data_IF_342382319661
#
_entry.id   IF_342382319661
#
_cell.length_a   1.000
_cell.length_b   1.000
_cell.length_c   1.000
_cell.angle_alpha   90.00
_cell.angle_beta   90.00
_cell.angle_gamma   90.00
#
_symmetry.space_group_name_H-M   'P 1'
#
loop_
_entity.id
_entity.type
_entity.pdbx_description
1 polymer ?
#
# COMPACT_ATOMS: atom_id res chain seq x y z
N UNK A 1 -8.70 -6.80 4.38
CA UNK A 1 -9.45 -6.66 5.45
C UNK A 1 -8.48 -5.07 5.39
N UNK A 2 -9.53 -3.97 5.98
CA UNK A 2 -8.79 -3.01 6.37
C UNK A 2 -9.69 -2.35 7.32
N UNK A 3 -9.06 -1.33 8.02
CA UNK A 3 -9.56 -0.16 8.74
C UNK A 3 -10.27 1.05 7.90
N UNK A 4 -11.21 1.05 8.49
CA UNK A 4 -12.12 2.62 7.76
C UNK A 4 -11.29 3.57 8.64
N UNK A 5 -11.67 4.54 7.68
CA UNK A 5 -11.47 6.17 8.07
C UNK A 5 -12.34 6.06 9.68
N UNK A 6 -12.21 6.61 10.60
CA UNK A 6 -12.60 6.84 11.85
C UNK A 6 -13.97 7.40 11.87
N UNK A 7 -14.75 7.31 12.30
CA UNK A 7 -16.34 7.60 12.17
C UNK A 7 -16.19 8.72 13.48
N UNK A 8 -16.68 9.95 13.00
CA UNK A 8 -16.56 10.92 14.29
C UNK A 8 -18.08 11.05 15.02
N UNK A 9 -17.78 11.17 16.33
CA UNK A 9 -18.90 11.33 17.22
C UNK A 9 -19.61 11.91 16.65
N UNK A 10 -21.30 12.01 16.36
CA UNK A 10 -21.63 12.81 15.75
C UNK A 10 -23.21 12.78 16.50
N UNK A 11 -23.79 13.83 16.87
CA UNK A 11 -25.44 14.13 17.54
C UNK A 11 -26.12 14.41 16.63
N UNK A 12 -27.33 14.31 16.62
CA UNK A 12 -28.02 14.84 15.23
C UNK A 12 -28.81 16.66 15.80
N UNK A 13 -28.30 17.01 17.17
CA UNK A 13 -28.32 18.76 17.24
C UNK A 13 -26.61 18.43 17.92
N UNK A 14 -25.57 19.05 17.53
CA UNK A 14 -24.86 19.50 18.52
C UNK A 14 -24.61 21.10 17.92
N UNK A 15 -23.39 21.90 19.47
CA UNK A 15 -23.17 23.24 19.52
C UNK A 15 -22.04 23.27 18.64
N UNK A 16 -21.39 24.24 18.12
CA UNK A 16 -19.76 24.28 17.26
C UNK A 16 -19.07 24.01 18.16
N UNK A 17 -18.77 24.21 19.57
CA UNK A 17 -18.37 23.80 20.63
C UNK A 17 -17.81 22.39 20.78
N UNK A 18 -18.91 21.69 20.89
CA UNK A 18 -18.96 19.94 20.45
C UNK A 18 -18.41 19.52 19.56
N UNK A 19 -18.51 20.34 18.10
CA UNK A 19 -17.60 19.60 16.75
C UNK A 19 -16.12 19.77 16.76
N UNK A 20 -15.80 20.24 17.52
CA UNK A 20 -14.77 20.43 17.41
C UNK A 20 -13.32 19.43 18.18
N UNK A 21 -12.17 19.05 17.70
CA UNK A 21 -11.17 18.06 19.02
C UNK A 21 -12.04 16.69 19.02
N UNK A 22 -12.74 16.45 18.32
CA UNK A 22 -14.13 14.72 18.79
C UNK A 22 -12.25 13.76 19.08
N UNK A 23 -12.52 12.68 19.67
CA UNK A 23 -11.88 11.31 19.00
C UNK A 23 -12.60 10.57 18.12
N UNK A 24 -11.89 10.20 17.37
CA UNK A 24 -12.68 9.13 16.24
C UNK A 24 -13.06 7.69 16.71
N UNK A 25 -14.25 7.30 16.63
CA UNK A 25 -14.54 5.83 16.99
C UNK A 25 -13.95 4.67 16.28
N UNK A 26 -13.06 3.65 15.81
CA UNK A 26 -12.37 3.04 15.07
C UNK A 26 -12.88 1.99 15.05
N UNK A 27 -13.23 1.41 13.46
CA UNK A 27 -13.75 0.73 12.79
C UNK A 27 -13.23 -0.48 11.44
N UNK A 28 -13.28 -1.77 12.34
CA UNK A 28 -12.52 -2.63 10.71
C UNK A 28 -13.32 -3.48 10.23
N UNK A 29 -13.45 -3.72 8.84
CA UNK A 29 -14.07 -4.27 8.27
C UNK A 29 -13.54 -5.24 7.79
N UNK A 30 -13.68 -6.54 7.52
CA UNK A 30 -13.48 -7.52 6.83
C UNK A 30 -14.15 -8.30 6.13
N UNK A 31 -14.13 -7.87 5.03
CA UNK A 31 -14.94 -8.56 3.29
C UNK A 31 -14.56 -10.00 3.27
N UNK A 32 -15.13 -11.26 3.77
CA UNK A 32 -15.00 -12.21 3.32
C UNK A 32 -15.78 -12.89 1.71
N UNK A 33 -15.55 -13.50 0.60
CA UNK A 33 -15.56 -14.21 -0.02
C UNK A 33 -15.66 -15.50 -0.35
N UNK A 34 -16.38 -15.92 -0.44
CA UNK A 34 -16.61 -17.36 -0.32
C UNK A 34 -17.64 -17.91 -1.49
N UNK A 35 -16.95 -19.00 -2.37
CA UNK A 35 -17.82 -19.46 -3.10
C UNK A 35 -18.20 -20.72 -2.62
N UNK A 36 -19.96 -20.63 -3.23
CA UNK A 36 -20.93 -21.64 -2.62
C UNK A 36 -20.83 -22.63 -3.82
N UNK A 37 -21.50 -24.00 -3.36
CA UNK A 37 -21.46 -24.97 -3.94
C UNK A 37 -21.81 -25.05 -5.43
N UNK A 38 -23.03 -23.89 -6.07
CA UNK A 38 -23.73 -23.54 -7.06
C UNK A 38 -22.35 -22.75 -7.66
N UNK A 39 -21.12 -22.65 -7.11
CA UNK A 39 -20.56 -21.36 -8.11
C UNK A 39 -20.46 -20.40 -7.70
N UNK A 40 -21.91 -19.66 -7.42
CA UNK A 40 -21.53 -18.27 -6.97
C UNK A 40 -20.61 -17.78 -5.82
N UNK A 41 -20.48 -16.45 -5.81
CA UNK A 41 -19.53 -15.56 -5.07
C UNK A 41 -20.46 -15.17 -4.17
N UNK A 42 -20.23 -15.25 -3.04
CA UNK A 42 -20.79 -14.25 -1.58
C UNK A 42 -19.98 -13.49 -0.93
N UNK A 43 -20.30 -12.43 -0.34
CA UNK A 43 -19.92 -11.75 0.52
C UNK A 43 -20.26 -11.25 1.75
N UNK A 44 -19.51 -11.48 2.49
CA UNK A 44 -19.89 -11.68 4.30
C UNK A 44 -19.02 -10.48 4.60
N UNK A 45 -19.55 -9.35 5.19
CA UNK A 45 -18.43 -8.18 5.58
C UNK A 45 -18.89 -8.34 7.32
N UNK A 46 -18.06 -8.17 7.87
CA UNK A 46 -17.90 -8.56 9.20
C UNK A 46 -17.09 -7.35 9.72
N UNK A 47 -17.55 -6.55 10.62
CA UNK A 47 -17.47 -4.79 10.82
C UNK A 47 -17.42 -5.10 12.81
N UNK A 48 -15.97 -4.25 13.07
CA UNK A 48 -15.49 -4.43 14.16
C UNK A 48 -15.52 -3.33 14.97
N UNK A 49 -16.04 -2.52 15.49
CA UNK A 49 -16.51 -1.21 16.47
C UNK A 49 -15.55 -1.34 17.94
N UNK A 50 -14.74 -0.48 17.75
CA UNK A 50 -13.74 -0.31 18.92
C UNK A 50 -13.98 1.39 19.33
N UNK A 51 -14.05 1.44 20.79
CA UNK A 51 -13.95 2.47 20.53
C UNK A 51 -12.32 3.16 21.20
N UNK A 52 -11.36 2.05 21.70
CA UNK A 52 -10.51 2.86 22.22
C UNK A 52 -9.62 1.34 21.81
N UNK A 53 -8.77 2.07 20.34
CA UNK A 53 -8.31 1.16 19.56
C UNK A 53 -7.07 1.78 19.12
N UNK A 54 -5.45 1.43 19.71
CA UNK A 54 -4.23 1.55 18.77
C UNK A 54 -3.86 1.80 17.89
N UNK A 55 -5.08 0.34 17.06
CA UNK A 55 -4.83 0.11 15.59
C UNK A 55 -3.60 -0.71 15.56
N UNK A 56 -3.17 -0.99 16.48
CA UNK A 56 -1.77 -2.49 15.78
C UNK A 56 -2.13 -3.55 15.84
N UNK A 57 -1.04 -4.12 15.39
CA UNK A 57 -1.09 -5.54 14.92
C UNK A 57 -2.03 -6.57 15.71
N UNK A 58 -2.09 -6.87 17.22
CA UNK A 58 -2.44 -6.98 17.89
C UNK A 58 -4.70 -6.71 17.98
N UNK A 59 -4.83 -5.80 17.71
CA UNK A 59 -6.09 -5.66 17.29
C UNK A 59 -6.16 -6.25 16.25
N UNK A 60 -5.77 -6.18 14.83
CA UNK A 60 -5.76 -6.77 13.67
C UNK A 60 -5.93 -7.97 13.65
N UNK A 61 -4.77 -8.79 14.73
CA UNK A 61 -5.00 -10.29 14.73
C UNK A 61 -6.40 -10.74 15.57
N UNK A 62 -6.82 -9.80 16.65
CA UNK A 62 -8.11 -9.88 17.50
C UNK A 62 -9.27 -10.00 16.40
N UNK A 63 -9.07 -9.04 15.65
CA UNK A 63 -10.15 -8.83 14.52
C UNK A 63 -10.54 -9.52 13.84
N UNK A 64 -9.03 -10.48 13.11
CA UNK A 64 -9.55 -11.95 12.21
C UNK A 64 -9.62 -12.66 13.25
N UNK A 65 -9.44 -13.12 13.97
CA UNK A 65 -9.91 -14.44 15.27
C UNK A 65 -11.52 -14.02 15.08
N UNK A 66 -11.81 -13.21 15.70
CA UNK A 66 -13.18 -12.91 16.02
C UNK A 66 -13.96 -13.22 14.26
N UNK A 67 -13.51 -12.47 13.42
CA UNK A 67 -13.86 -12.35 12.13
C UNK A 67 -13.80 -13.79 11.28
N UNK A 68 -13.05 -14.81 11.39
CA UNK A 68 -12.73 -15.94 11.28
C UNK A 68 -13.65 -17.41 12.16
N UNK A 69 -13.99 -16.70 13.44
CA UNK A 69 -14.86 -17.72 14.25
C UNK A 69 -16.48 -17.15 13.93
N UNK A 70 -16.69 -15.71 13.34
CA UNK A 70 -18.21 -15.73 13.14
C UNK A 70 -18.53 -16.07 11.39
N UNK A 71 -17.59 -16.68 11.06
CA UNK A 71 -17.17 -16.68 9.56
C UNK A 71 -17.49 -18.38 9.49
N UNK A 72 -17.22 -19.28 10.15
CA UNK A 72 -17.01 -20.22 10.29
C UNK A 72 -18.16 -20.93 11.32
N UNK A 73 -19.10 -19.97 12.09
CA UNK A 73 -20.48 -20.10 12.98
C UNK A 73 -21.05 -20.70 11.55
N UNK A 74 -21.00 -19.18 10.35
CA UNK A 74 -22.19 -18.86 9.17
C UNK A 74 -22.22 -19.66 8.41
N UNK A 75 -20.96 -20.31 8.03
CA UNK A 75 -20.63 -20.76 6.72
C UNK A 75 -19.85 -22.26 7.24
N UNK A 76 -20.45 -23.65 7.13
CA UNK A 76 -20.21 -24.72 7.66
C UNK A 76 -19.26 -25.45 7.18
N UNK A 77 -18.42 -25.18 6.15
CA UNK A 77 -17.39 -25.63 5.22
C UNK A 77 -16.14 -24.84 5.29
N UNK A 78 -15.39 -24.39 6.02
CA UNK A 78 -14.04 -23.88 5.64
C UNK A 78 -12.95 -24.20 6.03
N UNK A 79 -12.18 -25.17 5.09
CA UNK A 79 -11.04 -25.59 5.55
C UNK A 79 -10.24 -24.68 5.36
N UNK A 80 -9.92 -23.74 4.48
CA UNK A 80 -8.48 -23.06 4.20
C UNK A 80 -8.80 -21.56 3.43
N UNK A 81 -8.22 -20.61 4.63
CA UNK A 81 -8.44 -19.01 4.44
C UNK A 81 -7.14 -18.47 3.63
N UNK A 82 -7.98 -17.44 2.61
CA UNK A 82 -6.46 -16.47 2.03
C UNK A 82 -6.92 -15.64 2.35
N UNK A 83 -6.12 -14.87 2.72
CA UNK A 83 -5.57 -13.05 3.31
C UNK A 83 -5.39 -12.17 2.57
N UNK A 84 -5.90 -11.18 2.90
CA UNK A 84 -5.70 -9.95 1.75
C UNK A 84 -6.29 -8.22 2.75
N UNK A 85 -4.40 -7.37 2.57
CA UNK A 85 -4.94 -6.27 3.28
C UNK A 85 -4.12 -5.20 2.83
N UNK A 86 -3.90 -4.03 2.79
CA UNK A 86 -3.08 -3.15 2.64
C UNK A 86 -2.20 -2.86 3.08
N UNK A 87 -0.25 -2.36 2.72
CA UNK A 87 0.81 -2.86 3.40
C UNK A 87 1.15 -1.58 4.23
N UNK A 88 -0.18 -1.08 5.53
CA UNK A 88 0.13 -0.77 6.52
C UNK A 88 1.18 -1.72 7.78
N UNK A 89 1.65 -0.51 8.47
CA UNK A 89 2.98 -1.54 9.49
C UNK A 89 2.13 -2.05 10.38
N UNK A 90 0.58 -2.38 10.46
CA UNK A 90 -0.13 -3.19 11.31
C UNK A 90 -0.62 -4.30 11.04
N UNK A 91 -0.76 -4.77 9.61
CA UNK A 91 -0.91 -5.82 8.59
C UNK A 91 0.41 -6.12 8.55
N UNK A 92 1.51 -5.40 8.13
CA UNK A 92 2.64 -6.39 7.72
C UNK A 92 3.80 -5.81 8.53
N UNK A 93 3.87 -6.72 9.50
CA UNK A 93 4.65 -7.10 10.72
C UNK A 93 4.93 -8.09 11.13
N UNK A 94 6.17 -8.37 11.83
CA UNK A 94 6.04 -9.67 12.10
C UNK A 94 5.56 -10.51 12.68
N UNK A 95 5.09 -10.02 14.34
CA UNK A 95 4.12 -10.39 15.23
C UNK A 95 2.89 -11.04 14.89
N UNK A 96 2.19 -10.41 14.11
CA UNK A 96 0.93 -10.07 13.13
C UNK A 96 1.06 -11.73 12.37
N UNK A 97 2.19 -11.58 11.32
CA UNK A 97 2.70 -12.73 9.92
C UNK A 97 2.92 -13.84 10.89
N UNK A 98 3.42 -14.45 11.65
CA UNK A 98 4.10 -15.50 12.92
C UNK A 98 3.12 -15.83 13.55
N UNK A 99 2.05 -15.07 14.00
CA UNK A 99 0.92 -15.50 15.17
C UNK A 99 -0.04 -16.58 13.71
N UNK A 100 -0.18 -16.10 12.42
CA UNK A 100 -1.31 -16.71 11.71
C UNK A 100 -1.13 -18.18 11.86
N UNK A 101 -0.32 -18.87 11.97
CA UNK A 101 -0.31 -20.49 11.78
C UNK A 101 -0.90 -20.63 13.49
N UNK A 102 -0.64 -20.18 14.45
CA UNK A 102 -1.63 -20.60 15.78
C UNK A 102 -2.56 -20.47 15.96
N UNK A 103 -3.08 -18.83 15.20
CA UNK A 103 -4.05 -18.46 15.02
C UNK A 103 -5.50 -19.47 14.06
N UNK A 104 -5.07 -19.92 12.89
CA UNK A 104 -5.25 -21.14 12.45
C UNK A 104 -5.69 -22.41 12.64
N UNK A 105 -4.83 -22.81 13.43
CA UNK A 105 -5.29 -23.73 14.49
C UNK A 105 -6.40 -23.57 15.79
N UNK A 106 -6.31 -22.38 16.70
CA UNK A 106 -7.01 -22.05 17.63
C UNK A 106 -8.74 -22.13 16.74
N UNK A 107 -8.98 -21.44 15.68
CA UNK A 107 -9.98 -21.07 15.02
C UNK A 107 -10.63 -22.69 14.29
N UNK A 108 -9.85 -23.54 14.04
CA UNK A 108 -9.59 -25.05 13.17
C UNK A 108 -9.77 -24.21 11.59
N UNK A 109 -9.43 -23.32 11.20
CA UNK A 109 -8.68 -22.98 9.43
C UNK A 109 -7.48 -23.14 9.50
N UNK A 110 -7.26 -23.45 7.95
CA UNK A 110 -6.09 -23.50 7.34
C UNK A 110 -5.49 -22.01 7.05
N UNK A 111 -5.06 -20.99 7.08
CA UNK A 111 -4.65 -20.00 6.88
C UNK A 111 -3.35 -20.41 5.71
N UNK A 112 -3.50 -20.43 5.04
CA UNK A 112 -2.45 -20.97 3.88
C UNK A 112 -1.54 -19.95 3.08
N UNK A 113 -2.00 -18.47 2.95
CA UNK A 113 -1.95 -17.21 2.44
C UNK A 113 -1.73 -16.03 2.94
N UNK A 114 -1.28 -15.11 3.02
CA UNK A 114 -1.48 -13.61 2.94
C UNK A 114 -0.72 -12.70 2.44
N UNK A 115 -1.16 -11.95 1.61
CA UNK A 115 -0.80 -11.02 -0.04
C UNK A 115 -0.96 -9.52 0.83
N UNK A 116 -0.05 -8.92 0.61
CA UNK A 116 -0.34 -7.39 0.47
C UNK A 116 -0.70 -7.06 -1.02
N UNK A 117 -1.89 -5.93 -0.94
CA UNK A 117 -1.99 -5.00 -2.14
C UNK A 117 -1.63 -3.83 -2.10
N UNK A 118 -1.33 -3.81 -3.53
CA UNK A 118 0.12 -2.30 -3.73
C UNK A 118 -0.93 -0.94 -3.67
N UNK A 119 0.08 -0.35 -3.54
CA UNK A 119 -0.32 1.22 -4.08
C UNK A 119 -1.59 1.52 -4.65
N UNK A 120 -2.98 1.68 -4.44
CA UNK A 120 -3.57 2.20 -5.45
C UNK A 120 -4.50 1.47 -5.94
N UNK A 121 -4.57 -0.01 -5.49
CA UNK A 121 -4.96 -1.28 -6.09
C UNK A 121 -5.55 -2.42 -5.19
N UNK A 122 -6.95 -2.84 -5.09
CA UNK A 122 -7.37 -4.02 -4.43
C UNK A 122 -7.71 -3.53 -2.83
N UNK A 123 -8.39 -2.16 -2.61
CA UNK A 123 -8.89 -1.59 -1.75
C UNK A 123 -10.55 -1.80 -1.69
N UNK A 124 -10.52 -1.39 -3.06
CA UNK A 124 -11.92 -1.22 -3.87
C UNK A 124 -13.63 -1.73 -2.94
N UNK A 125 -12.91 -3.59 -2.26
CA UNK A 125 -14.39 -4.14 -1.99
C UNK A 125 -14.67 -3.49 -0.66
N UNK A 126 -13.62 -3.16 0.29
CA UNK A 126 -13.70 -2.78 1.84
C UNK A 126 -14.43 -1.74 1.84
N UNK A 127 -13.80 -0.83 0.92
CA UNK A 127 -13.98 0.97 0.89
C UNK A 127 -15.81 0.86 0.19
N UNK A 128 -16.00 0.17 -0.65
CA UNK A 128 -17.53 0.00 -1.49
C UNK A 128 -18.30 -0.84 -0.57
N UNK A 129 -18.46 -1.26 0.45
CA UNK A 129 -18.93 -1.58 1.58
C UNK A 129 -19.12 -0.44 2.84
N UNK A 130 -17.92 0.01 3.12
CA UNK A 130 -17.99 1.04 4.26
C UNK A 130 -18.92 2.15 3.66
N UNK A 131 -19.03 2.90 2.74
CA UNK A 131 -19.41 3.86 2.03
C UNK A 131 -21.23 3.87 2.17
N UNK A 132 -21.87 2.56 2.29
CA UNK A 132 -23.63 2.27 2.60
C UNK A 132 -23.66 2.11 4.06
N UNK A 133 -22.54 1.68 4.74
CA UNK A 133 -22.74 1.95 6.28
C UNK A 133 -22.47 3.54 6.54
N UNK A 134 -21.96 4.09 6.07
CA UNK A 134 -22.02 5.04 6.78
C UNK A 134 -23.33 6.37 6.36
N UNK A 135 -23.57 5.71 5.06
CA UNK A 135 -24.92 6.31 4.65
C UNK A 135 -26.49 5.95 5.67
N UNK A 136 -26.11 4.68 5.96
CA UNK A 136 -26.89 4.30 6.93
C UNK A 136 -27.10 5.00 8.00
N UNK A 137 -25.83 5.17 8.90
CA UNK A 137 -25.28 5.37 10.49
C UNK A 137 -25.89 7.20 9.80
N UNK A 138 -25.73 8.01 8.82
CA UNK A 138 -25.76 9.52 8.84
C UNK A 138 -27.72 9.43 8.73
N UNK A 139 -28.19 8.59 7.85
CA UNK A 139 -29.85 8.80 8.18
C UNK A 139 -30.33 8.02 9.59
N UNK A 140 -30.02 7.09 10.09
CA UNK A 140 -29.93 6.81 11.74
C UNK A 140 -29.74 8.27 12.34
N UNK A 141 -28.68 9.07 12.13
CA UNK A 141 -28.81 10.24 12.80
C UNK A 141 -28.96 11.02 12.65
N UNK A 142 -29.98 11.25 11.49
CA UNK A 142 -30.91 12.13 10.55
C UNK A 142 -32.78 12.14 11.11
N UNK A 143 -32.94 11.35 11.83
CA UNK A 143 -33.97 10.77 12.30
C UNK A 143 -33.84 11.17 14.32
N UNK A 144 -33.21 11.81 14.37
CA UNK A 144 -33.06 12.41 15.92
C UNK A 144 -32.21 11.40 16.96
N UNK A 145 -31.63 10.98 16.10
CA UNK A 145 -30.52 10.02 17.05
C UNK A 145 -28.76 10.39 17.37
N UNK A 146 -28.30 10.17 18.10
CA UNK A 146 -26.85 10.85 18.21
C UNK A 146 -26.02 9.17 18.38
N UNK A 147 -24.53 9.36 17.38
CA UNK A 147 -23.61 8.34 17.48
C UNK A 147 -22.36 8.86 18.27
N UNK A 148 -21.77 8.58 19.17
CA UNK A 148 -21.06 9.08 20.01
C UNK A 148 -20.33 8.01 20.67
N UNK A 149 -21.01 6.64 20.74
CA UNK A 149 -20.01 5.57 21.31
C UNK A 149 -20.18 4.28 20.47
N UNK A 150 -19.13 3.59 20.08
CA UNK A 150 -19.34 2.44 19.48
C UNK A 150 -20.62 1.34 19.84
N UNK A 151 -21.22 1.45 21.14
CA UNK A 151 -22.16 0.76 20.84
C UNK A 151 -23.48 1.54 19.90
N UNK A 152 -23.65 2.83 20.56
CA UNK A 152 -24.53 4.04 19.59
C UNK A 152 -23.96 3.37 18.04
N UNK A 153 -23.39 3.30 17.47
CA UNK A 153 -22.62 3.51 16.18
C UNK A 153 -23.47 1.44 15.71
N UNK A 154 -22.83 0.97 16.36
CA UNK A 154 -24.04 -0.66 16.57
C UNK A 154 -25.60 -0.54 16.83
N UNK A 155 -26.04 0.54 17.32
CA UNK A 155 -27.43 0.25 17.30
C UNK A 155 -27.95 0.80 15.59
N UNK A 156 -27.06 1.97 15.48
CA UNK A 156 -27.36 2.75 14.21
C UNK A 156 -27.51 1.99 13.22
N UNK A 157 -26.14 0.68 12.74
CA UNK A 157 -25.52 -0.20 11.68
C UNK A 157 -27.07 -1.28 12.30
N UNK A 158 -27.50 -1.74 13.09
CA UNK A 158 -28.77 -2.62 13.35
C UNK A 158 -30.17 -1.98 13.05
N UNK A 159 -30.12 -1.14 12.68
CA UNK A 159 -31.51 -0.31 12.60
C UNK A 159 -32.42 -0.29 11.66
N UNK A 160 -33.27 -0.13 11.17
CA UNK A 160 -34.27 -0.09 10.17
C UNK A 160 -33.29 -1.55 9.51
N UNK A 161 -33.86 -3.14 10.05
CA UNK A 161 -33.45 -4.20 9.20
C UNK A 161 -31.80 -4.44 8.96
N UNK A 162 -30.97 -3.42 9.30
CA UNK A 162 -29.18 -3.90 9.32
C UNK A 162 -29.17 -3.35 7.84
N UNK A 163 -27.56 -3.33 7.67
CA UNK A 163 -26.99 -3.15 6.12
C UNK A 163 -27.21 -4.34 5.65
N UNK A 164 -27.29 -4.47 4.82
CA UNK A 164 -27.58 -5.30 3.27
C UNK A 164 -25.90 -6.44 3.33
N UNK A 165 -26.17 -7.47 4.17
CA UNK A 165 -24.45 -8.54 4.07
C UNK A 165 -23.96 -8.28 4.90
N UNK A 166 -23.83 -6.67 6.06
CA UNK A 166 -22.82 -6.63 6.82
C UNK A 166 -23.15 -6.84 8.26
N UNK A 167 -22.50 -7.37 9.31
CA UNK A 167 -22.19 -7.96 10.74
C UNK A 167 -21.36 -7.15 10.98
N UNK A 168 -21.95 -5.93 11.66
CA UNK A 168 -21.67 -5.45 12.96
C UNK A 168 -21.31 -5.78 14.62
N UNK A 169 -19.99 -5.53 14.85
CA UNK A 169 -20.04 -5.99 16.85
C UNK A 169 -19.32 -5.17 17.17
N UNK A 170 -19.84 -4.78 18.39
CA UNK A 170 -18.44 -3.98 19.30
C UNK A 170 -17.60 -4.67 19.65
N UNK A 171 -16.43 -4.80 20.04
CA UNK A 171 -15.16 -5.07 20.09
C UNK A 171 -14.40 -4.99 21.21
N UNK A 172 -14.23 -5.05 22.52
CA UNK A 172 -13.45 -5.03 23.47
C UNK A 172 -12.12 -5.38 23.21
N UNK A 173 -11.27 -4.84 23.07
CA UNK A 173 -9.44 -5.51 23.20
C UNK A 173 -8.87 -5.68 24.46
N UNK A 174 -8.14 -6.70 24.56
CA UNK A 174 -7.30 -6.82 25.90
C UNK A 174 -5.83 -6.75 25.49
N UNK A 175 -5.64 -5.58 25.48
CA UNK A 175 -4.32 -5.23 25.20
C UNK A 175 -3.09 -5.75 25.99
N UNK A 176 -3.64 -6.18 27.33
CA UNK A 176 -2.83 -6.33 28.29
C UNK A 176 -2.01 -8.36 27.82
N UNK A 177 -2.97 -9.23 26.98
CA UNK A 177 -2.86 -10.38 26.56
C UNK A 177 -1.80 -9.79 25.46
N UNK A 178 -1.54 -8.71 25.02
CA UNK A 178 -0.41 -8.66 23.38
C UNK A 178 1.28 -9.28 24.39
N UNK A 179 1.26 -9.95 23.50
CA UNK A 179 2.95 -10.11 23.64
C UNK A 179 4.43 -9.32 23.03
N UNK A 180 5.08 -9.13 23.49
CA UNK A 180 6.32 -8.31 22.58
C UNK A 180 6.40 -8.66 21.57
N UNK A 181 6.71 -7.37 20.97
CA UNK A 181 7.56 -7.62 19.39
C UNK A 181 8.36 -7.93 18.99
N UNK A 182 7.83 -9.31 18.39
CA UNK A 182 9.40 -9.38 17.15
C UNK A 182 9.62 -8.40 16.13
N UNK A 183 11.37 -8.71 16.38
CA UNK A 183 11.91 -8.05 14.93
C UNK A 183 12.13 -8.90 14.19
N UNK A 184 11.70 -9.01 12.42
CA UNK A 184 12.11 -9.50 11.64
C UNK A 184 12.61 -8.44 10.60
N UNK A 185 14.46 -8.52 10.48
CA UNK A 185 15.10 -7.68 9.72
C UNK A 185 14.67 -8.15 8.11
N UNK A 186 14.23 -7.28 7.13
CA UNK A 186 14.00 -7.37 5.98
C UNK A 186 12.50 -7.43 5.26
N UNK A 187 11.85 -7.82 6.34
CA UNK A 187 10.53 -8.52 6.65
C UNK A 187 9.50 -7.20 5.09
N UNK A 188 9.72 -5.94 4.98
CA UNK A 188 9.17 -5.09 4.47
C UNK A 188 9.47 -5.42 3.06
N UNK A 189 10.46 -6.11 2.55
CA UNK A 189 10.85 -6.38 1.11
C UNK A 189 9.96 -7.50 0.50
N UNK A 190 9.12 -8.47 1.39
CA UNK A 190 8.39 -9.32 0.52
C UNK A 190 6.51 -9.14 0.52
N UNK A 191 6.11 -9.19 0.15
CA UNK A 191 4.39 -8.77 -0.22
C UNK A 191 3.55 -10.13 -0.18
N UNK A 192 4.24 -11.19 -0.81
CA UNK A 192 3.40 -12.27 -0.88
C UNK A 192 4.00 -13.57 0.31
N UNK A 193 3.16 -13.81 1.26
CA UNK A 193 3.76 -15.02 1.73
C UNK A 193 2.67 -16.25 1.80
N UNK A 194 3.59 -17.27 2.05
CA UNK A 194 2.81 -18.52 2.31
C UNK A 194 2.99 -19.79 3.43
N UNK A 195 1.97 -19.59 4.48
CA UNK A 195 2.18 -20.71 5.46
C UNK A 195 2.21 -22.19 5.32
N UNK A 196 3.22 -22.58 6.03
CA UNK A 196 3.39 -24.91 5.90
C UNK A 196 3.36 -24.65 7.37
N UNK A 197 3.44 -25.78 7.40
CA UNK A 197 3.29 -26.56 9.10
C UNK A 197 4.43 -25.95 9.99
N UNK A 198 5.58 -26.11 9.41
CA UNK A 198 7.22 -26.10 10.00
C UNK A 198 7.97 -24.40 9.55
N UNK A 199 7.49 -24.68 8.58
CA UNK A 199 8.10 -23.17 7.36
C UNK A 199 7.24 -22.17 6.83
N UNK A 200 7.56 -20.81 6.40
CA UNK A 200 6.83 -20.22 5.40
C UNK A 200 7.84 -19.67 4.40
N UNK A 201 7.18 -20.07 3.00
CA UNK A 201 7.97 -19.09 2.02
C UNK A 201 7.39 -17.94 1.62
N UNK A 202 8.43 -17.25 1.14
CA UNK A 202 8.05 -15.49 0.95
C UNK A 202 8.57 -15.07 -0.62
N UNK A 203 7.87 -14.14 -0.86
CA UNK A 203 8.37 -13.54 -2.28
C UNK A 203 8.11 -12.15 -2.53
N UNK A 204 9.11 -11.78 -2.88
CA UNK A 204 9.18 -10.37 -3.02
C UNK A 204 7.75 -9.29 -3.76
N UNK A 205 7.39 -10.16 -4.71
CA UNK A 205 6.34 -9.40 -5.72
C UNK A 205 5.84 -10.84 -6.47
N UNK A 206 4.23 -11.02 -6.59
CA UNK A 206 3.39 -11.48 -8.08
C UNK A 206 3.77 -12.85 -7.30
N UNK A 207 4.64 -13.85 -5.98
CA UNK A 207 4.92 -15.33 -6.61
C UNK A 207 5.89 -15.56 -7.33
N UNK A 208 6.37 -14.71 -7.88
CA UNK A 208 7.32 -14.48 -8.99
C UNK A 208 8.72 -15.26 -8.69
N UNK A 209 9.25 -16.78 -8.90
CA UNK A 209 10.48 -17.07 -8.58
C UNK A 209 9.78 -18.28 -7.64
N UNK A 210 10.98 -18.95 -7.35
CA UNK A 210 11.41 -19.87 -6.67
C UNK A 210 10.81 -19.33 -4.85
N UNK A 211 10.89 -18.26 -4.47
CA UNK A 211 10.51 -17.40 -3.14
C UNK A 211 11.76 -18.24 -2.43
N UNK A 212 11.79 -17.42 -1.02
CA UNK A 212 12.80 -17.38 -0.06
C UNK A 212 11.86 -18.46 0.91
N UNK A 213 12.35 -19.19 1.37
CA UNK A 213 11.71 -20.49 2.65
C UNK A 213 12.48 -19.64 4.07
N UNK A 214 11.60 -19.65 5.04
CA UNK A 214 12.14 -19.40 6.18
C UNK A 214 11.30 -20.63 7.15
N UNK A 215 12.41 -20.96 8.06
CA UNK A 215 12.07 -22.17 8.98
C UNK A 215 11.19 -21.12 10.44
N UNK A 216 10.26 -21.47 11.25
CA UNK A 216 9.67 -20.36 11.87
C UNK A 216 10.67 -20.92 13.34
N UNK A 217 11.31 -21.85 13.57
CA UNK A 217 12.17 -21.95 14.66
C UNK A 217 13.71 -21.11 14.54
N UNK A 218 13.76 -20.19 13.28
CA UNK A 218 14.69 -19.51 12.63
C UNK A 218 14.16 -17.94 13.43
N UNK A 219 12.95 -17.92 13.22
CA UNK A 219 12.42 -16.79 13.53
C UNK A 219 11.82 -15.93 14.82
N UNK A 220 10.99 -17.36 15.25
CA UNK A 220 10.69 -17.33 16.82
C UNK A 220 12.00 -18.22 17.21
N UNK A 221 12.62 -17.73 18.99
CA UNK A 221 13.22 -18.65 19.59
C UNK A 221 13.20 -19.25 20.02
N UNK A 222 11.91 -19.76 21.10
CA UNK A 222 11.21 -20.93 21.29
C UNK A 222 10.09 -21.85 21.21
N UNK A 223 9.95 -21.53 19.74
CA UNK A 223 9.15 -22.60 19.00
C UNK A 223 8.11 -22.62 19.44
N UNK A 224 7.18 -21.94 20.23
CA UNK A 224 6.14 -21.25 20.67
C UNK A 224 5.29 -20.45 19.68
N UNK A 225 3.77 -20.68 20.18
CA UNK A 225 2.91 -19.97 19.75
C UNK A 225 3.26 -18.44 20.18
N UNK A 226 3.52 -17.78 18.91
CA UNK A 226 4.04 -16.48 19.73
C UNK A 226 2.54 -15.74 19.55
N UNK A 227 1.71 -15.19 19.75
CA UNK A 227 0.47 -15.39 20.36
C UNK A 227 -0.63 -16.20 20.39
N UNK A 228 -0.83 -16.19 22.04
CA UNK A 228 -1.81 -17.28 22.75
C UNK A 228 -3.36 -16.03 22.08
N UNK A 229 -4.36 -16.96 22.88
CA UNK A 229 -5.75 -16.25 22.67
C UNK A 229 -5.92 -14.75 22.79
N UNK A 230 -6.58 -13.98 22.59
CA UNK A 230 -6.71 -12.93 22.61
C UNK A 230 -7.38 -12.41 23.46
N UNK A 231 -7.99 -13.35 24.37
CA UNK A 231 -9.27 -13.00 25.65
C UNK A 231 -10.31 -11.65 25.17
N UNK A 232 -10.31 -11.43 23.90
CA UNK A 232 -11.13 -10.43 23.09
C UNK A 232 -12.77 -10.69 23.67
N UNK A 233 -13.54 -9.75 24.05
CA UNK A 233 -15.07 -9.32 24.48
C UNK A 233 -15.40 -8.86 23.38
N UNK A 234 -16.02 -9.68 22.62
CA UNK A 234 -17.51 -9.50 21.46
C UNK A 234 -18.61 -9.59 21.62
N UNK A 235 -19.46 -8.49 21.45
CA UNK A 235 -20.46 -7.95 21.49
C UNK A 235 -21.27 -8.76 20.23
N UNK A 236 -22.66 -9.11 20.45
CA UNK A 236 -23.62 -10.02 19.52
C UNK A 236 -23.59 -9.01 18.09
N UNK A 237 -23.33 -9.93 16.80
CA UNK A 237 -23.27 -9.10 15.54
C UNK A 237 -25.03 -8.88 15.02
N UNK A 238 -24.70 -7.84 14.56
CA UNK A 238 -26.12 -7.36 14.26
C UNK A 238 -26.62 -8.39 12.93
N UNK A 239 -27.57 -8.48 12.98
CA UNK A 239 -28.58 -9.82 12.02
C UNK A 239 -29.29 -8.56 10.77
N UNK A 240 -28.74 -8.45 9.19
CA UNK A 240 -28.90 -7.75 8.53
C UNK A 240 -30.49 -8.94 7.95
N UNK A 241 -31.54 -8.08 7.39
CA UNK A 241 -32.60 -8.71 7.01
C UNK A 241 -32.16 -9.42 5.80
N UNK A 242 -31.48 -9.10 5.37
CA UNK A 242 -30.69 -9.36 3.89
C UNK A 242 -29.46 -10.35 4.23
N UNK A 243 -29.05 -11.49 4.65
CA UNK A 243 -27.61 -12.05 5.21
C UNK A 243 -26.58 -12.01 3.54
N UNK A 244 -27.07 -11.88 2.41
CA UNK A 244 -25.91 -11.97 1.44
C UNK A 244 -26.58 -10.21 0.63
N UNK A 245 -25.23 -9.91 0.46
CA UNK A 245 -25.01 -9.03 -0.87
C UNK A 245 -25.44 -10.01 -2.20
N UNK A 246 -26.45 -9.80 -3.12
CA UNK A 246 -26.36 -10.59 -4.11
C UNK A 246 -25.74 -9.46 -4.83
N UNK A 247 -24.96 -9.82 -5.87
CA UNK A 247 -25.00 -9.29 -6.87
C UNK A 247 -26.20 -9.58 -8.02
N UNK A 248 -27.09 -8.50 -8.24
CA UNK A 248 -28.29 -8.88 -9.01
C UNK A 248 -29.41 -9.15 -8.38
N UNK A 249 -30.54 -8.44 -8.06
CA UNK A 249 -32.04 -8.66 -8.01
C UNK A 249 -32.31 -7.91 -9.09
N UNK A 250 -33.19 -9.13 -10.06
CA UNK A 250 -33.64 -8.80 -11.10
C UNK A 250 -34.89 -7.57 -11.24
N UNK A 251 -35.06 -6.22 -11.86
CA UNK A 251 -36.34 -5.95 -12.15
C UNK A 251 -36.12 -5.60 -13.53
N UNK A 252 -36.71 -6.16 -14.46
CA UNK A 252 -37.19 -6.33 -15.96
C UNK A 252 -37.95 -4.66 -15.75
N UNK A 253 -36.55 -4.00 -16.06
CA UNK A 253 -36.79 -2.65 -17.01
C UNK A 253 -35.93 -2.34 -18.17
N UNK A 254 -36.40 -2.58 -19.45
CA UNK A 254 -35.53 -2.23 -20.48
C UNK A 254 -34.63 -1.18 -20.60
N UNK A 255 -33.84 -0.77 -20.12
CA UNK A 255 -33.20 0.12 -20.10
C UNK A 255 -31.58 -0.32 -20.58
N UNK A 256 -31.39 0.80 -21.66
CA UNK A 256 -29.83 0.28 -22.05
C UNK A 256 -28.99 0.42 -21.18
N UNK A 257 -27.93 0.17 -20.50
CA UNK A 257 -27.36 0.31 -19.65
C UNK A 257 -25.66 0.54 -20.22
N UNK A 258 -25.57 2.01 -20.16
CA UNK A 258 -24.24 2.02 -20.79
C UNK A 258 -22.84 1.60 -19.62
N UNK A 259 -21.92 1.37 -20.20
CA UNK A 259 -20.51 1.52 -19.07
C UNK A 259 -20.20 2.53 -18.72
N UNK A 260 -20.14 2.41 -17.41
CA UNK A 260 -19.49 3.71 -16.68
C UNK A 260 -18.58 4.26 -17.01
N UNK A 261 -17.29 3.82 -17.28
CA UNK A 261 -16.51 4.04 -18.07
C UNK A 261 -16.52 5.29 -18.83
N UNK A 262 -15.62 6.59 -18.81
CA UNK A 262 -15.98 7.96 -19.29
C UNK A 262 -16.11 8.13 -20.96
N UNK A 263 -15.18 6.73 -21.62
CA UNK A 263 -15.20 6.83 -23.42
C UNK A 263 -15.38 5.26 -23.68
N UNK A 264 -15.87 4.91 -22.44
CA UNK A 264 -16.31 3.15 -23.52
C UNK A 264 -17.89 3.15 -23.97
N UNK A 265 -18.07 3.26 -25.17
CA UNK A 265 -19.66 3.36 -26.22
C UNK A 265 -20.36 1.91 -26.04
N UNK A 266 -19.57 0.80 -24.99
CA UNK A 266 -20.42 -0.20 -25.35
C UNK A 266 -21.65 0.29 -24.52
N UNK A 267 -23.33 -0.53 -24.78
CA UNK A 267 -24.49 -0.32 -24.13
C UNK A 267 -24.78 -1.64 -23.60
N UNK A 268 -25.28 -2.30 -22.81
CA UNK A 268 -25.82 -3.31 -22.58
C UNK A 268 -27.75 -3.76 -22.10
N UNK A 269 -28.15 -4.28 -22.95
CA UNK A 269 -29.46 -4.52 -22.43
C UNK A 269 -29.63 -5.74 -21.07
N UNK A 270 -28.79 -5.82 -20.06
CA UNK A 270 -28.59 -6.38 -18.80
C UNK A 270 -27.41 -5.85 -18.06
N UNK A 271 -27.99 -5.86 -17.07
CA UNK A 271 -27.05 -5.26 -15.76
C UNK A 271 -25.86 -6.48 -15.55
N UNK A 272 -26.03 -8.13 -15.76
CA UNK A 272 -24.96 -8.69 -15.72
C UNK A 272 -24.24 -9.07 -16.94
N UNK A 273 -24.71 -8.26 -18.95
CA UNK A 273 -23.24 -8.34 -19.48
C UNK A 273 -22.81 -6.81 -19.28
N UNK A 274 -22.84 -6.12 -18.37
CA UNK A 274 -22.34 -4.60 -17.85
C UNK A 274 -21.29 -5.36 -17.13
N UNK A 275 -21.64 -5.96 -15.92
CA UNK A 275 -20.90 -6.68 -14.75
C UNK A 275 -19.97 -7.14 -15.57
N UNK A 276 -20.44 -8.48 -16.37
CA UNK A 276 -19.32 -9.25 -17.06
C UNK A 276 -18.17 -8.45 -18.34
N UNK A 277 -19.08 -6.91 -18.98
CA UNK A 277 -17.41 -6.24 -19.71
C UNK A 277 -16.98 -5.83 -18.46
N UNK A 278 -17.17 -5.06 -17.56
CA UNK A 278 -16.20 -4.85 -16.32
C UNK A 278 -15.49 -5.11 -16.37
N UNK A 279 -15.86 -6.59 -15.39
CA UNK A 279 -15.30 -7.83 -15.07
C UNK A 279 -14.07 -8.17 -15.81
N UNK A 280 -14.41 -8.10 -17.35
CA UNK A 280 -13.07 -8.52 -18.26
C UNK A 280 -12.52 -7.55 -18.51
N UNK A 281 -12.53 -6.39 -18.22
CA UNK A 281 -11.75 -5.20 -18.50
C UNK A 281 -11.65 -4.49 -20.26
N UNK A 282 -12.42 -5.14 -20.67
CA UNK A 282 -12.61 -4.93 -22.56
C UNK A 282 -12.99 -3.91 -22.93
N UNK A 283 -12.65 -2.87 -22.81
CA UNK A 283 -13.28 -1.31 -22.98
C UNK A 283 -13.08 -0.80 -24.30
N UNK A 284 -14.13 -0.54 -24.89
CA UNK A 284 -14.34 -0.14 -26.46
C UNK A 284 -14.23 1.28 -26.26
N UNK A 285 -13.74 1.94 -26.86
CA UNK A 285 -13.21 3.53 -27.15
C UNK A 285 -13.35 3.98 -28.31
N UNK A 286 -14.24 5.08 -28.70
CA UNK A 286 -14.71 5.86 -29.82
C UNK A 286 -14.05 7.66 -29.58
N UNK A 287 -13.41 7.83 -30.47
CA UNK A 287 -12.98 8.96 -29.82
C UNK A 287 -14.07 10.59 -30.43
N UNK A 288 -14.21 10.95 -29.52
CA UNK A 288 -15.93 12.08 -29.68
C UNK A 288 -15.32 13.00 -30.25
N UNK A 289 -14.05 13.71 -30.28
CA UNK A 289 -13.43 14.81 -31.04
C UNK A 289 -12.08 14.89 -30.61
N UNK A 290 -11.11 14.58 -31.82
CA UNK A 290 -9.67 15.40 -31.82
C UNK A 290 -8.88 16.45 -31.46
N UNK A 291 -8.79 16.39 -30.40
CA UNK A 291 -7.72 17.78 -30.05
C UNK A 291 -6.75 17.84 -30.48
N UNK A 292 -6.22 19.28 -30.45
CA UNK A 292 -5.10 19.46 -31.13
C UNK A 292 -3.87 18.76 -30.51
N UNK A 293 -4.43 18.64 -28.92
CA UNK A 293 -2.89 17.91 -27.94
C UNK A 293 -2.77 16.44 -28.61
N UNK A 294 -4.21 16.01 -29.32
CA UNK A 294 -3.90 14.54 -30.05
C UNK A 294 -3.74 14.47 -31.41
N UNK A 295 -4.05 15.73 -31.80
CA UNK A 295 -2.86 15.48 -33.56
C UNK A 295 -1.60 16.03 -32.79
N UNK A 296 -1.23 16.21 -32.23
CA UNK A 296 0.15 17.00 -31.54
C UNK A 296 1.16 15.53 -31.05
N UNK A 297 0.35 14.67 -30.48
CA UNK A 297 0.80 13.29 -29.75
C UNK A 297 0.65 12.30 -31.14
N UNK A 298 0.04 12.36 -31.58
CA UNK A 298 -0.25 11.56 -32.98
C UNK A 298 0.87 12.15 -33.85
N UNK A 299 0.72 13.17 -34.28
CA UNK A 299 2.23 13.53 -35.11
C UNK A 299 3.49 13.57 -34.58
N UNK A 300 3.48 13.55 -32.81
CA UNK A 300 4.71 13.14 -32.14
C UNK A 300 5.06 11.13 -32.78
N UNK A 301 3.72 10.48 -32.77
CA UNK A 301 4.26 9.15 -32.96
C UNK A 301 5.03 8.90 -34.11
N UNK A 302 4.18 9.25 -35.31
CA UNK A 302 4.09 9.26 -36.82
C UNK A 302 5.40 10.03 -37.39
N UNK A 303 5.99 10.96 -36.58
CA UNK A 303 7.13 11.66 -36.67
C UNK A 303 8.59 10.30 -36.08
N UNK A 304 8.03 9.89 -35.24
CA UNK A 304 8.86 8.95 -34.17
C UNK A 304 8.88 7.64 -35.31
N UNK A 305 7.89 6.95 -35.91
CA UNK A 305 7.46 5.98 -36.67
C UNK A 305 8.14 6.23 -37.74
N UNK A 306 8.32 7.42 -38.61
CA UNK A 306 8.73 7.86 -40.03
C UNK A 306 10.67 7.93 -39.58
N UNK A 307 10.66 8.43 -38.39
CA UNK A 307 12.42 8.46 -37.64
C UNK A 307 13.16 7.04 -37.72
N UNK A 308 12.26 5.90 -37.35
CA UNK A 308 12.69 4.63 -37.44
C UNK A 308 12.85 3.83 -38.72
N UNK A 309 12.29 4.23 -39.86
CA UNK A 309 12.45 4.12 -41.75
C UNK A 309 13.73 4.49 -41.85
N UNK A 310 14.08 5.75 -41.99
CA UNK A 310 14.76 6.71 -42.09
C UNK A 310 16.56 6.49 -41.68
N UNK A 311 16.60 6.27 -40.42
CA UNK A 311 17.65 6.40 -39.89
C UNK A 311 18.66 4.85 -40.35
N UNK A 312 19.21 4.46 -41.30
CA UNK A 312 19.90 3.72 -41.42
C UNK A 312 21.24 4.70 -42.37
N UNK A 313 21.33 5.61 -42.03
CA UNK A 313 22.05 6.70 -42.06
C UNK A 313 23.07 7.24 -41.11
N UNK A 314 24.24 7.29 -41.04
CA UNK A 314 25.35 7.23 -39.74
C UNK A 314 24.93 8.80 -39.44
N UNK A 315 25.37 9.43 -38.52
CA UNK A 315 25.84 10.72 -37.78
C UNK A 315 26.54 10.21 -36.13
N UNK A 316 27.38 10.51 -36.26
CA UNK A 316 28.38 10.58 -35.07
C UNK A 316 27.65 11.07 -33.64
N UNK A 317 27.82 10.72 -32.82
CA UNK A 317 27.63 11.28 -31.35
C UNK A 317 26.87 11.68 -30.25
N UNK A 318 26.06 10.59 -30.10
CA UNK A 318 24.62 10.70 -28.83
C UNK A 318 25.11 9.23 -28.45
N UNK A 319 25.70 9.32 -27.00
CA UNK A 319 25.56 7.80 -26.46
C UNK A 319 24.14 7.89 -25.37
N UNK A 320 23.33 7.86 -26.67
CA UNK A 320 22.02 6.64 -25.66
C UNK A 320 22.42 5.29 -25.41
N UNK A 321 22.54 4.96 -24.40
CA UNK A 321 22.80 3.38 -23.98
C UNK A 321 22.01 2.64 -25.30
N UNK A 322 22.60 1.90 -25.73
CA UNK A 322 22.04 1.29 -27.14
C UNK A 322 21.40 0.57 -26.60
N UNK A 323 19.81 0.16 -26.62
CA UNK A 323 18.62 -0.87 -26.74
C UNK A 323 19.19 -1.62 -28.20
N UNK A 324 20.17 -2.00 -28.19
CA UNK A 324 20.56 -2.81 -29.33
C UNK A 324 19.09 -4.14 -29.46
N UNK A 325 18.51 -3.68 -30.38
CA UNK A 325 17.29 -4.38 -30.95
C UNK A 325 18.06 -4.75 -32.03
N UNK A 326 19.29 -6.00 -32.20
CA UNK A 326 19.57 -7.07 -33.03
C UNK A 326 18.18 -7.81 -33.48
N UNK A 327 17.91 -7.97 -34.73
CA UNK A 327 16.95 -8.31 -35.03
C UNK A 327 17.62 -9.60 -35.89
N UNK A 328 18.47 -10.27 -35.05
CA UNK A 328 19.49 -11.16 -35.38
C UNK A 328 18.86 -12.69 -33.99
N UNK A 329 18.32 -13.77 -34.00
CA UNK A 329 17.95 -14.45 -32.67
C UNK A 329 19.27 -14.80 -32.21
N UNK A 330 19.78 -14.38 -30.99
CA UNK A 330 20.73 -14.69 -30.22
C UNK A 330 19.57 -14.83 -28.76
N UNK A 331 19.14 -15.87 -28.81
CA UNK A 331 18.41 -16.04 -27.58
C UNK A 331 19.49 -15.40 -26.40
N UNK A 332 19.78 -14.42 -25.59
CA UNK A 332 19.97 -13.89 -24.71
C UNK A 332 19.65 -14.29 -23.30
N UNK A 333 20.27 -15.38 -22.99
CA UNK A 333 19.72 -16.13 -21.77
C UNK A 333 19.95 -15.02 -20.75
N UNK A 334 18.50 -14.25 -20.19
CA UNK A 334 18.70 -13.47 -19.22
C UNK A 334 18.83 -14.45 -17.96
N UNK A 335 19.86 -13.55 -17.00
CA UNK A 335 20.09 -14.70 -15.95
C UNK A 335 18.80 -14.01 -15.27
N UNK A 336 18.33 -15.31 -13.85
CA UNK A 336 17.57 -14.59 -13.22
C UNK A 336 17.35 -13.64 -12.18
N UNK A 337 17.05 -12.45 -12.23
CA UNK A 337 17.24 -11.32 -10.90
C UNK A 337 17.43 -9.81 -11.74
N UNK A 338 17.45 -9.95 -14.08
CA UNK A 338 18.30 -8.84 -14.49
C UNK A 338 17.07 -7.85 -14.18
N UNK A 339 15.79 -8.18 -13.68
CA UNK A 339 15.19 -6.57 -13.50
C UNK A 339 14.76 -6.76 -12.01
N UNK A 340 15.62 -6.59 -11.44
CA UNK A 340 15.63 -6.43 -9.65
C UNK A 340 16.10 -5.24 -9.90
N UNK A 341 16.06 -4.25 -9.20
CA UNK A 341 16.53 -2.80 -8.98
C UNK A 341 17.12 -3.58 -8.16
N UNK A 342 18.42 -2.72 -8.34
CA UNK A 342 19.89 -3.06 -7.32
C UNK A 342 19.77 -1.67 -6.19
N UNK A 343 19.95 -2.13 -5.30
CA UNK A 343 19.80 -1.42 -4.24
C UNK A 343 21.18 -0.40 -3.75
N UNK A 344 20.90 1.09 -4.07
CA UNK A 344 22.08 1.82 -3.98
C UNK A 344 22.57 1.98 -3.56
N UNK A 345 23.97 1.65 -3.00
CA UNK A 345 24.75 2.09 -2.46
C UNK A 345 25.03 3.61 -1.76
N UNK A 346 24.80 3.74 -0.44
CA UNK A 346 25.26 4.97 -0.11
C UNK A 346 26.99 5.16 0.17
N UNK A 347 27.70 5.66 -0.81
CA UNK A 347 28.97 6.12 -0.56
C UNK A 347 29.33 7.43 0.07
N UNK A 348 29.82 7.27 1.45
CA UNK A 348 30.45 8.51 1.89
C UNK A 348 31.45 9.05 1.68
N UNK A 349 31.03 10.69 1.41
CA UNK A 349 31.94 11.59 0.81
C UNK A 349 34.16 11.55 1.29
N UNK A 350 34.88 11.14 0.41
CA UNK A 350 35.95 10.73 0.82
C UNK A 350 36.68 11.92 1.61
N UNK A 351 37.68 11.95 2.02
CA UNK A 351 38.29 13.06 3.45
C UNK A 351 38.74 14.00 2.75
N UNK A 352 39.13 13.88 1.67
CA UNK A 352 39.87 14.65 0.40
C UNK A 352 38.80 15.81 -0.53
N UNK A 353 38.02 14.88 -0.53
CA UNK A 353 36.48 15.51 -1.02
C UNK A 353 35.97 16.85 0.25
N UNK A 354 35.86 16.25 1.17
CA UNK A 354 35.38 17.12 2.57
C UNK A 354 36.28 18.27 2.58
N UNK A 355 37.10 17.97 2.63
CA UNK A 355 38.57 18.89 2.93
C UNK A 355 38.26 19.88 1.87
N UNK A 356 38.13 19.74 0.43
CA UNK A 356 38.07 20.55 -0.54
C UNK A 356 36.69 21.61 -0.62
N UNK A 357 35.76 20.66 -0.04
CA UNK A 357 34.26 21.28 0.30
C UNK A 357 34.89 22.37 1.16
N UNK A 358 35.03 22.44 2.16
CA UNK A 358 35.61 23.26 3.35
C UNK A 358 36.38 24.84 2.58
N UNK A 359 37.01 23.87 1.86
CA UNK A 359 38.22 25.28 1.91
C UNK A 359 37.35 26.36 1.26
N UNK A 360 36.51 25.64 -0.07
CA UNK A 360 35.63 26.49 -0.95
C UNK A 360 34.49 27.25 -0.12
N UNK A 361 34.08 26.59 1.00
CA UNK A 361 32.81 27.02 1.73
C UNK A 361 33.42 28.38 2.69
N UNK A 362 34.84 27.96 3.27
CA UNK A 362 35.31 28.87 4.19
C UNK A 362 36.14 30.36 2.93
N UNK A 363 36.25 30.02 1.96
CA UNK A 363 37.12 31.20 1.19
C UNK A 363 35.38 31.84 0.84
N UNK A 364 34.37 31.52 0.96
CA UNK A 364 33.35 32.15 0.68
C UNK A 364 32.59 32.67 1.89
N UNK A 365 32.68 32.47 3.15
CA UNK A 365 32.71 33.59 4.23
C UNK A 365 33.89 34.17 4.53
N UNK A 366 35.03 34.16 4.01
CA UNK A 366 35.86 35.17 4.29
C UNK A 366 35.92 36.28 3.11
N UNK A 367 35.51 36.15 2.02
CA UNK A 367 35.24 37.43 0.91
C UNK A 367 33.72 37.67 0.84
N UNK A 368 32.71 37.45 1.62
CA UNK A 368 31.23 37.54 1.92
C UNK A 368 30.44 37.34 0.98
N UNK A 369 31.04 36.52 -0.27
CA UNK A 369 30.46 35.96 -1.20
C UNK A 369 30.59 34.26 -2.06
N UNK A 370 29.08 33.71 -1.51
CA UNK A 370 28.91 32.19 -1.81
C UNK A 370 29.57 31.61 -2.92
N UNK A 371 30.17 30.92 -3.01
CA UNK A 371 30.49 30.06 -3.85
C UNK A 371 29.03 29.33 -5.23
N UNK A 372 28.90 29.09 -6.19
CA UNK A 372 28.17 28.96 -7.00
C UNK A 372 28.63 27.52 -6.48
N UNK A 373 27.49 26.20 -6.05
CA UNK A 373 27.82 24.93 -6.31
C UNK A 373 27.66 24.42 -8.04
N UNK A 374 27.56 24.53 -9.00
CA UNK A 374 27.81 24.73 -10.29
C UNK A 374 29.50 24.57 -10.63
N UNK A 375 29.77 25.77 -9.94
CA UNK A 375 31.29 26.28 -10.52
C UNK A 375 31.74 25.31 -9.99
N UNK A 376 31.85 24.76 -8.31
CA UNK A 376 32.26 23.87 -7.72
C UNK A 376 32.51 22.61 -8.43
N UNK A 377 31.63 22.53 -8.74
CA UNK A 377 31.15 21.08 -9.17
C UNK A 377 32.18 21.29 -10.69
N UNK A 378 32.27 22.13 -11.50
CA UNK A 378 33.30 22.42 -12.59
C UNK A 378 35.04 21.71 -11.99
N UNK A 379 35.14 22.68 -11.00
CA UNK A 379 36.63 22.58 -10.40
C UNK A 379 36.95 21.24 -9.89
N UNK A 380 35.99 20.78 -9.16
CA UNK A 380 35.76 19.31 -8.63
C UNK A 380 35.94 18.20 -9.95
N UNK A 381 35.42 18.32 -11.22
CA UNK A 381 35.81 17.71 -12.40
C UNK A 381 36.94 17.60 -13.04
N UNK A 382 37.67 18.54 -12.44
CA UNK A 382 39.29 19.08 -13.04
C UNK A 382 40.43 18.27 -11.67
N UNK A 383 40.08 17.88 -10.94
CA UNK A 383 40.88 18.14 -9.81
C UNK A 383 40.40 16.77 -8.71
N UNK A 384 39.34 15.72 -9.24
CA UNK A 384 38.97 14.78 -8.45
C UNK A 384 38.61 13.12 -9.49
N UNK A 385 38.88 12.18 -9.13
CA UNK A 385 38.59 10.86 -9.79
C UNK A 385 37.28 11.04 -10.33
N UNK A 386 36.22 9.80 -11.11
CA UNK A 386 35.39 10.31 -11.23
C UNK A 386 34.62 9.90 -10.45
N UNK A 387 35.04 8.63 -9.74
CA UNK A 387 34.10 8.18 -8.11
C UNK A 387 33.96 9.15 -7.22
N UNK A 388 34.81 9.94 -7.39
CA UNK A 388 34.54 10.85 -6.25
C UNK A 388 33.92 12.50 -6.63
N UNK A 389 32.94 12.60 -8.34
CA UNK A 389 32.33 13.65 -8.10
C UNK A 389 30.92 13.96 -7.40
N UNK A 390 31.15 14.86 -7.25
CA UNK A 390 29.51 15.37 -6.67
C UNK A 390 28.57 16.23 -7.45
N UNK A 391 27.53 16.04 -7.45
CA UNK A 391 26.52 16.65 -8.09
C UNK A 391 26.44 18.58 -7.52
N UNK A 392 25.94 19.37 -8.14
CA UNK A 392 25.53 20.43 -7.69
C UNK A 392 24.52 20.22 -6.60
N UNK A 393 24.04 19.47 -6.58
CA UNK A 393 22.69 19.30 -5.61
C UNK A 393 23.52 18.86 -3.82
N UNK A 394 24.27 18.21 -3.99
CA UNK A 394 25.21 17.57 -2.69
C UNK A 394 25.83 18.71 -2.27
N UNK A 395 26.62 19.23 -3.63
CA UNK A 395 27.34 20.78 -3.09
C UNK A 395 26.79 21.20 -2.52
N UNK A 396 25.62 21.99 -2.49
CA UNK A 396 24.43 22.92 -2.20
C UNK A 396 23.97 22.07 -0.47
N UNK A 397 23.59 21.03 -0.92
CA UNK A 397 23.14 20.40 0.30
C UNK A 397 24.16 20.60 1.61
N UNK A 398 25.32 20.27 1.20
CA UNK A 398 26.94 19.90 1.99
C UNK A 398 26.70 21.57 2.41
N UNK A 399 27.13 22.78 1.55
CA UNK A 399 27.46 24.07 2.30
C UNK A 399 26.00 24.43 3.37
N UNK A 400 24.52 24.25 2.44
CA UNK A 400 23.70 23.99 3.55
C UNK A 400 24.24 23.59 4.99
N UNK A 401 24.31 22.93 5.13
CA UNK A 401 24.64 22.29 6.68
C UNK A 401 26.01 22.82 6.89
N UNK A 402 26.92 22.85 6.35
CA UNK A 402 27.83 23.82 7.12
C UNK A 402 27.61 25.54 7.71
N UNK A 403 26.76 26.14 6.95
CA UNK A 403 26.24 27.45 7.61
C UNK A 403 25.05 27.07 8.67
N UNK A 404 24.43 25.72 8.69
CA UNK A 404 23.60 25.39 10.13
C UNK A 404 24.46 25.46 10.71
N UNK A 405 25.80 24.66 11.25
CA UNK A 405 26.31 24.16 11.69
C UNK A 405 27.36 25.47 12.25
N UNK A 406 27.73 26.74 11.72
CA UNK A 406 28.10 28.32 11.92
C UNK A 406 27.00 28.78 12.57
N UNK A 407 26.38 28.60 12.15
CA UNK A 407 25.08 29.29 13.55
C UNK A 407 24.63 28.78 14.48
N UNK A 408 25.38 27.83 14.92
CA UNK A 408 24.72 27.14 16.10
C UNK A 408 25.96 27.20 16.96
N UNK A 409 27.19 27.97 16.28
CA UNK A 409 28.44 28.31 17.36
C UNK A 409 29.28 26.52 17.28
N UNK A 410 28.88 25.60 16.37
CA UNK A 410 29.54 24.28 16.98
C UNK A 410 30.80 24.62 15.57
N UNK A 411 31.77 24.00 16.18
CA UNK A 411 33.12 23.44 15.92
C UNK A 411 32.83 23.01 14.26
N UNK A 412 33.81 24.18 13.38
CA UNK A 412 34.20 23.36 11.81
C UNK A 412 34.44 22.02 12.16
N UNK A 413 34.50 21.35 12.81
CA UNK A 413 35.54 19.88 12.65
C UNK A 413 34.83 18.95 11.69
N UNK A 414 35.60 17.64 11.26
CA UNK A 414 35.08 17.11 10.25
C UNK A 414 33.58 16.61 11.30
N UNK A 415 32.42 16.52 9.73
CA UNK A 415 31.36 16.05 10.36
C UNK A 415 31.48 14.42 10.41
N UNK A 416 31.72 13.64 11.35
CA UNK A 416 31.19 12.52 11.78
C UNK A 416 30.36 12.09 12.56
N UNK A 417 29.16 12.74 12.56
CA UNK A 417 27.68 11.91 13.05
C UNK A 417 27.39 10.69 12.13
N UNK A 418 26.94 9.53 12.81
CA UNK A 418 27.06 8.23 12.08
C UNK A 418 25.27 8.57 11.42
N UNK A 419 24.58 9.40 11.90
CA UNK A 419 22.86 9.61 11.99
C UNK A 419 22.15 10.32 10.54
N UNK A 420 22.81 10.70 9.60
CA UNK A 420 22.20 11.39 8.56
C UNK A 420 23.06 11.67 7.37
N UNK A 421 24.10 10.92 7.20
CA UNK A 421 25.03 10.60 5.73
C UNK A 421 24.27 9.96 4.38
N UNK A 422 22.42 9.84 4.54
CA UNK A 422 21.90 9.48 3.42
C UNK A 422 21.65 10.62 2.09
N UNK A 423 22.68 10.56 1.19
CA UNK A 423 22.70 11.36 0.10
C UNK A 423 22.81 10.43 -0.68
N UNK A 424 21.55 10.30 -2.05
CA UNK A 424 21.64 9.72 -3.15
C UNK A 424 22.79 10.35 -4.16
N UNK A 425 23.66 9.37 -4.47
CA UNK A 425 24.63 10.22 -5.51
C UNK A 425 23.29 9.96 -6.77
N UNK A 426 23.39 10.89 -7.75
CA UNK A 426 22.93 10.72 -8.92
C UNK A 426 24.24 10.68 -9.66
N UNK A 427 23.97 9.48 -10.56
CA UNK A 427 25.07 9.51 -11.40
C UNK A 427 24.17 10.63 -12.64
N UNK A 428 24.95 11.46 -12.96
CA UNK A 428 24.89 11.83 -13.88
C UNK A 428 25.44 11.68 -14.93
N UNK A 429 25.77 10.68 -15.99
CA UNK A 429 26.38 10.23 -16.94
C UNK A 429 27.03 11.45 -17.59
N UNK A 430 28.64 11.39 -17.30
CA UNK A 430 28.78 13.17 -17.88
C UNK A 430 28.52 12.19 -19.53
N UNK A 431 28.51 12.93 -20.54
CA UNK A 431 28.67 12.56 -22.04
C UNK A 431 29.67 13.71 -22.06
N UNK A 432 30.81 13.46 -22.64
CA UNK A 432 32.03 14.17 -23.18
C UNK A 432 31.93 15.23 -24.06
#
# INVERSE_FOLDING_TARGET
MDWAMKFLPTKFCESQQEWYGKKGISWHITAAITKAANEELRIHCFVHLIEQCSQNWYAVLTVLEQSLLELKWRIIVIATVYLRSDNAGCYHCAPLLLSLPSLGKRVGVNISRYDFSEAQSGKDLCDRKIAPMKSHLHRYINQGHDVVSAQQMWEGLNSGGGVRGCYAAVLHLDEDSMVDRIKWAGITKYNDFAFERDSLTVWNCYKIGDGKKFLYKNLVKDCTELQGDTNAQVGNYSTPKSSTGLVASKTDQSVEISCIESACIKTFKTQDELTHHISHGKHVYRPEKETVLDKVKRKWVSKFTEAREDSALSVPGTATASLVSTSEGTDIELNAGWAIKEARAHKRFSDEVKDFLLECFMKGVQTGKKENPNNVCKVMKKRFEKEDWLTSKQIASYFSRLAAMQKSGKPLLRATTPESENVDIDEEVAIE
#
